data_IF_464257227410
#
_entry.id   IF_464257227410
#
_cell.length_a   1.000
_cell.length_b   1.000
_cell.length_c   1.000
_cell.angle_alpha   90.00
_cell.angle_beta   90.00
_cell.angle_gamma   90.00
#
_symmetry.space_group_name_H-M   'P 1'
#
loop_
_entity.id
_entity.type
_entity.pdbx_description
1 polymer ?
#
# COMPACT_ATOMS: atom_id res chain seq x y z
N UNK A 1 -17.10 30.87 -12.56
CA UNK A 1 -17.16 29.69 -12.56
C UNK A 1 -16.08 28.58 -12.01
N UNK A 2 -15.36 29.86 -11.53
CA UNK A 2 -13.51 29.51 -10.85
C UNK A 2 -13.88 28.58 -10.02
N UNK A 3 -14.58 28.08 -9.13
CA UNK A 3 -14.08 27.67 -8.05
C UNK A 3 -14.57 26.22 -8.53
N UNK A 4 -15.32 25.70 -10.11
CA UNK A 4 -15.57 24.46 -10.91
C UNK A 4 -14.30 23.64 -11.41
N UNK A 5 -12.96 24.45 -12.08
CA UNK A 5 -11.99 24.43 -12.32
C UNK A 5 -10.79 23.87 -10.91
N UNK A 6 -10.81 24.61 -10.08
CA UNK A 6 -9.59 24.28 -9.11
C UNK A 6 -10.29 23.60 -7.86
N UNK A 7 -10.66 22.57 -8.12
CA UNK A 7 -10.47 21.73 -6.63
C UNK A 7 -8.89 21.81 -6.21
N UNK A 8 -8.99 22.67 -4.92
CA UNK A 8 -7.50 22.73 -4.33
C UNK A 8 -7.11 21.46 -3.87
N UNK A 9 -6.42 20.67 -4.33
CA UNK A 9 -5.95 19.18 -3.53
C UNK A 9 -5.53 19.43 -2.06
N UNK A 10 -5.96 18.56 -1.14
CA UNK A 10 -6.12 18.88 0.26
C UNK A 10 -4.83 18.10 0.61
N UNK A 11 -4.12 17.70 -0.44
CA UNK A 11 -2.41 16.95 0.13
C UNK A 11 -1.60 17.28 1.12
N UNK A 12 -1.45 16.77 2.00
CA UNK A 12 0.28 17.07 3.17
C UNK A 12 1.41 16.90 2.66
N UNK A 13 1.87 17.25 1.76
CA UNK A 13 2.93 17.05 0.82
C UNK A 13 3.98 16.78 2.19
N UNK A 14 4.34 17.57 3.30
CA UNK A 14 5.37 17.10 4.44
C UNK A 14 4.68 15.64 4.90
N UNK A 15 3.04 15.35 5.24
CA UNK A 15 3.16 14.39 5.75
C UNK A 15 3.40 12.97 4.43
N UNK A 16 3.46 13.69 3.44
CA UNK A 16 4.02 11.85 2.74
C UNK A 16 5.17 12.18 2.18
N UNK A 17 6.18 12.99 2.05
CA UNK A 17 7.44 13.22 2.08
C UNK A 17 7.97 12.13 3.31
N UNK A 18 7.55 12.43 4.64
CA UNK A 18 7.62 11.89 5.99
C UNK A 18 7.60 10.05 6.06
N UNK A 19 6.11 9.77 5.51
CA UNK A 19 6.14 8.80 4.90
C UNK A 19 7.01 7.98 4.56
N UNK A 20 6.95 8.66 3.13
CA UNK A 20 8.14 7.59 1.92
C UNK A 20 9.39 7.70 2.22
N UNK A 21 9.67 8.73 2.80
CA UNK A 21 11.40 8.31 3.71
C UNK A 21 11.70 7.60 4.28
N UNK A 22 10.62 6.80 4.84
CA UNK A 22 11.13 5.07 5.32
C UNK A 22 11.33 4.32 4.37
N UNK A 23 10.85 4.67 2.98
CA UNK A 23 11.36 3.57 1.89
C UNK A 23 12.65 3.87 0.77
N UNK A 24 13.47 4.83 1.60
CA UNK A 24 14.42 5.03 1.13
C UNK A 24 14.50 6.41 0.11
N UNK A 25 15.74 7.05 -0.78
CA UNK A 25 15.56 8.31 -1.65
C UNK A 25 14.84 7.82 -2.80
N UNK A 26 14.65 6.40 -3.56
CA UNK A 26 13.73 6.14 -4.11
C UNK A 26 12.29 6.65 -4.00
N UNK A 27 11.92 6.47 -2.96
CA UNK A 27 10.46 7.08 -1.98
C UNK A 27 10.33 8.61 -2.21
N UNK A 28 11.34 9.61 -1.88
CA UNK A 28 11.34 10.78 -1.86
C UNK A 28 11.22 11.31 -3.62
N UNK A 29 12.10 10.84 -4.17
CA UNK A 29 11.97 10.82 -5.07
C UNK A 29 10.86 10.80 -5.89
N UNK A 30 9.82 9.69 -6.08
CA UNK A 30 8.36 9.51 -6.45
C UNK A 30 7.74 10.22 -5.96
N UNK A 31 7.70 11.14 -4.61
CA UNK A 31 6.97 11.96 -4.25
C UNK A 31 7.29 13.32 -4.73
N UNK A 32 8.41 13.86 -5.01
CA UNK A 32 8.98 14.74 -5.67
C UNK A 32 8.49 14.62 -7.23
N UNK A 33 9.00 13.85 -7.80
CA UNK A 33 8.59 13.46 -9.24
C UNK A 33 6.57 13.95 -9.43
N UNK A 34 5.91 13.43 -8.71
CA UNK A 34 4.38 13.28 -8.79
C UNK A 34 4.53 14.88 -8.58
N UNK A 35 4.96 15.80 -7.32
CA UNK A 35 4.54 17.37 -7.12
C UNK A 35 5.08 17.80 -7.61
N UNK A 36 6.06 17.46 -8.86
CA UNK A 36 6.20 18.68 -10.20
C UNK A 36 5.34 18.67 -11.45
N UNK A 37 4.57 17.15 -11.52
CA UNK A 37 3.69 17.13 -12.55
C UNK A 37 2.29 17.73 -11.69
N UNK A 38 2.15 17.42 -10.64
CA UNK A 38 0.76 18.34 -10.31
C UNK A 38 0.98 20.10 -10.21
N UNK A 39 2.32 20.52 -9.58
CA UNK A 39 2.47 21.85 -9.47
C UNK A 39 2.82 22.82 -10.78
N UNK A 40 2.57 21.56 -11.83
CA UNK A 40 3.13 21.74 -13.30
C UNK A 40 1.98 22.49 -13.78
N UNK A 41 0.80 21.14 -13.66
CA UNK A 41 -0.66 21.50 -14.49
C UNK A 41 -1.01 22.59 -13.70
N UNK A 42 -1.14 22.78 -12.34
CA UNK A 42 -1.87 23.58 -10.96
C UNK A 42 -1.56 25.45 -11.96
N UNK A 43 0.20 25.48 -11.97
CA UNK A 43 0.29 26.87 -13.06
C UNK A 43 -0.28 26.56 -14.23
N UNK A 44 -0.34 25.70 -14.88
CA UNK A 44 -0.78 25.70 -16.28
C UNK A 44 -1.98 26.37 -16.26
N UNK A 45 -2.85 25.80 -15.35
CA UNK A 45 -4.18 25.73 -15.55
C UNK A 45 -5.10 27.41 -14.58
N UNK A 46 -4.40 27.86 -14.03
CA UNK A 46 -4.13 29.10 -12.93
C UNK A 46 -3.92 30.04 -14.55
N UNK A 47 -2.54 29.82 -15.63
CA UNK A 47 -2.72 30.72 -16.53
C UNK A 47 -3.86 31.29 -17.57
N UNK A 48 -4.23 30.15 -17.59
CA UNK A 48 -5.43 29.75 -18.76
C UNK A 48 -6.72 31.16 -18.68
N UNK A 49 -7.02 31.92 -18.98
CA UNK A 49 -8.07 32.57 -18.60
C UNK A 49 -9.35 31.67 -18.23
N UNK A 50 -10.21 32.04 -18.02
CA UNK A 50 -11.70 31.10 -17.88
C UNK A 50 -12.73 31.21 -18.81
N UNK A 51 -13.09 32.46 -19.72
CA UNK A 51 -13.53 32.82 -21.07
C UNK A 51 -12.89 33.28 -21.72
N UNK A 52 -13.24 33.32 -22.90
CA UNK A 52 -12.53 33.59 -23.87
C UNK A 52 -11.89 35.08 -23.77
N UNK A 53 -11.28 35.58 -24.15
CA UNK A 53 -10.36 36.70 -24.52
C UNK A 53 -11.39 37.97 -24.60
N UNK A 54 -11.68 38.90 -24.18
CA UNK A 54 -12.66 39.88 -24.77
C UNK A 54 -11.71 40.29 -26.01
N UNK A 55 -12.14 40.59 -27.54
CA UNK A 55 -12.08 40.93 -28.42
C UNK A 55 -12.42 42.42 -29.03
N UNK A 56 -11.55 43.67 -29.17
CA UNK A 56 -12.44 44.99 -29.37
C UNK A 56 -12.70 44.96 -31.04
N UNK A 57 -13.91 44.54 -31.36
CA UNK A 57 -14.43 44.47 -32.40
C UNK A 57 -14.47 45.91 -32.72
N UNK A 58 -15.27 46.95 -32.29
CA UNK A 58 -14.95 48.33 -32.76
C UNK A 58 -13.84 48.44 -33.59
N UNK A 59 -12.52 48.45 -32.79
CA UNK A 59 -11.55 48.95 -33.30
C UNK A 59 -10.90 48.08 -35.00
N UNK A 60 -11.58 47.20 -35.44
CA UNK A 60 -11.62 45.98 -36.46
C UNK A 60 -12.55 46.89 -37.71
N UNK A 61 -13.43 47.25 -37.12
CA UNK A 61 -14.65 47.31 -37.66
C UNK A 61 -14.36 48.77 -38.49
N UNK A 62 -13.23 49.47 -38.13
CA UNK A 62 -12.93 50.92 -38.52
C UNK A 62 -12.09 50.98 -39.53
N UNK A 63 -10.96 49.94 -39.46
CA UNK A 63 -9.64 49.17 -40.09
C UNK A 63 -10.12 48.14 -41.22
N UNK A 64 -10.56 47.52 -41.17
CA UNK A 64 -11.48 46.72 -42.05
C UNK A 64 -11.92 47.04 -43.49
N UNK A 65 -11.10 47.33 -44.57
CA UNK A 65 -11.99 47.77 -46.20
C UNK A 65 -13.24 46.82 -46.42
N UNK A 66 -13.84 46.09 -45.57
CA UNK A 66 -14.55 45.08 -46.00
C UNK A 66 -15.56 45.34 -45.36
N UNK A 67 -16.76 45.53 -45.40
CA UNK A 67 -18.02 46.08 -45.14
C UNK A 67 -19.17 44.82 -44.92
N UNK A 68 -19.08 44.63 -43.38
CA UNK A 68 -19.64 43.39 -42.81
C UNK A 68 -18.84 41.91 -42.69
N UNK A 69 -17.77 41.89 -42.90
CA UNK A 69 -17.19 40.57 -42.36
C UNK A 69 -16.61 40.43 -40.77
N UNK A 70 -16.24 41.78 -40.52
CA UNK A 70 -16.19 41.65 -38.59
C UNK A 70 -17.29 41.54 -37.92
N UNK A 71 -19.07 41.52 -38.18
CA UNK A 71 -20.16 41.00 -37.95
C UNK A 71 -20.26 39.92 -38.41
N UNK A 72 -19.77 38.82 -39.33
CA UNK A 72 -19.78 37.80 -39.20
C UNK A 72 -19.09 37.46 -38.23
N UNK A 73 -17.69 37.51 -38.08
CA UNK A 73 -16.87 36.74 -37.61
C UNK A 73 -17.29 37.06 -35.76
N UNK A 74 -17.75 38.18 -35.12
CA UNK A 74 -18.27 38.72 -33.76
C UNK A 74 -19.57 37.32 -34.02
N UNK A 75 -20.18 37.35 -34.85
CA UNK A 75 -21.37 36.21 -34.32
C UNK A 75 -20.93 34.65 -34.21
N UNK A 76 -20.09 34.42 -35.11
CA UNK A 76 -19.48 33.06 -35.29
C UNK A 76 -18.02 32.67 -33.52
N UNK A 77 -17.72 33.75 -33.67
CA UNK A 77 -16.92 33.78 -32.21
C UNK A 77 -17.54 33.76 -30.96
N UNK A 78 -18.92 34.64 -30.88
CA UNK A 78 -19.45 34.40 -29.76
C UNK A 78 -20.46 32.90 -30.00
N UNK A 79 -20.87 32.52 -31.01
CA UNK A 79 -21.39 31.59 -31.37
C UNK A 79 -20.23 29.93 -30.56
N UNK A 80 -18.89 30.16 -30.52
CA UNK A 80 -18.01 29.23 -30.69
C UNK A 80 -18.00 28.57 -28.93
N UNK A 81 -18.76 27.42 -28.69
CA UNK A 81 -18.87 26.41 -27.55
C UNK A 81 -17.84 25.64 -27.46
N UNK A 82 -17.01 25.96 -26.74
CA UNK A 82 -15.75 24.88 -26.62
C UNK A 82 -16.33 23.61 -25.87
N UNK A 83 -16.68 22.59 -26.51
CA UNK A 83 -16.58 21.28 -25.43
C UNK A 83 -15.89 21.09 -24.36
N UNK A 84 -16.03 20.57 -23.13
CA UNK A 84 -15.25 19.63 -21.90
C UNK A 84 -14.22 18.28 -22.51
N UNK A 85 -13.40 18.57 -22.45
CA UNK A 85 -12.68 17.31 -22.69
C UNK A 85 -13.21 15.89 -22.30
N UNK A 86 -13.50 14.83 -23.12
CA UNK A 86 -14.10 13.16 -22.58
C UNK A 86 -12.84 12.63 -22.28
N UNK A 87 -12.78 12.32 -21.19
CA UNK A 87 -11.71 11.02 -20.63
C UNK A 87 -11.57 9.60 -22.10
N UNK A 88 -11.03 9.94 -22.77
CA UNK A 88 -10.65 8.89 -23.99
C UNK A 88 -10.35 7.58 -23.62
N UNK A 89 -9.77 7.54 -21.64
CA UNK A 89 -8.70 6.12 -22.05
C UNK A 89 -9.69 5.64 -21.05
N UNK A 90 -10.32 6.61 -19.95
CA UNK A 90 -11.17 6.27 -18.90
C UNK A 90 -10.42 5.90 -17.40
N UNK A 91 -9.33 6.79 -17.20
CA UNK A 91 -8.14 6.65 -16.50
C UNK A 91 -8.61 6.76 -15.10
N UNK A 92 -9.62 7.87 -14.72
CA UNK A 92 -10.67 7.93 -13.83
C UNK A 92 -11.18 6.80 -13.16
N UNK A 93 -12.11 5.45 -13.81
CA UNK A 93 -12.33 4.47 -13.37
C UNK A 93 -11.25 3.41 -12.94
N UNK A 94 -10.09 3.61 -13.93
CA UNK A 94 -8.74 2.51 -13.10
C UNK A 94 -8.68 3.20 -11.90
N UNK A 95 -8.65 4.58 -11.55
CA UNK A 95 -7.40 4.63 -10.66
C UNK A 95 -8.71 4.38 -9.39
N UNK A 96 -10.57 4.73 -9.08
CA UNK A 96 -10.72 4.23 -8.83
C UNK A 96 -10.87 2.69 -8.34
N UNK A 97 -10.57 1.84 -9.25
CA UNK A 97 -10.79 0.48 -8.78
C UNK A 97 -9.13 0.09 -8.04
N UNK A 98 -8.25 1.25 -8.67
CA UNK A 98 -6.87 0.77 -7.61
C UNK A 98 -7.09 1.17 -6.37
N UNK A 99 -8.00 2.17 -5.80
CA UNK A 99 -8.31 2.76 -4.80
C UNK A 99 -9.18 1.77 -3.81
N UNK A 100 -10.14 1.19 -4.62
CA UNK A 100 -11.06 0.34 -3.72
C UNK A 100 -9.67 -0.70 -3.60
N UNK A 101 -8.93 -1.38 -3.98
CA UNK A 101 -8.03 -2.74 -3.87
C UNK A 101 -6.96 -1.89 -2.49
N UNK A 102 -6.69 -0.90 -2.99
CA UNK A 102 -5.87 -0.49 -1.78
C UNK A 102 -6.53 -0.18 -0.84
N UNK A 103 -7.60 0.01 -0.15
CA UNK A 103 -8.47 0.03 0.94
C UNK A 103 -8.98 -1.64 1.37
N UNK A 104 -8.72 -2.01 0.61
CA UNK A 104 -9.55 -3.24 1.31
C UNK A 104 -8.21 -4.19 1.41
N UNK A 105 -7.11 -4.05 0.90
CA UNK A 105 -5.77 -4.43 1.20
C UNK A 105 -5.09 -3.62 2.66
N UNK A 106 -5.53 -2.59 2.58
CA UNK A 106 -4.85 -1.54 4.31
C UNK A 106 -6.17 -2.46 5.35
N UNK A 107 -7.08 -2.43 5.21
CA UNK A 107 -8.69 -3.38 5.98
C UNK A 107 -8.07 -4.78 6.37
N UNK A 108 -7.30 -5.37 5.51
CA UNK A 108 -6.59 -7.13 5.89
C UNK A 108 -5.46 -7.11 6.78
N UNK A 109 -4.64 -5.76 6.18
CA UNK A 109 -3.78 -5.69 7.65
C UNK A 109 -3.73 -5.03 8.58
N UNK A 110 -4.86 -4.34 8.49
CA UNK A 110 -4.60 -4.06 9.94
C UNK A 110 -5.16 -4.69 10.83
N UNK A 111 -6.82 -5.52 10.68
CA UNK A 111 -6.79 -7.25 11.05
C UNK A 111 -5.72 -7.81 11.37
N UNK A 112 -4.82 -8.30 10.13
CA UNK A 112 -3.19 -9.21 10.64
C UNK A 112 -2.71 -7.99 12.00
N UNK A 113 -2.23 -7.02 11.92
CA UNK A 113 -1.94 -6.09 13.16
C UNK A 113 -2.28 -6.11 14.02
N UNK A 114 -3.69 -6.20 14.18
CA UNK A 114 -4.55 -6.05 15.26
C UNK A 114 -4.63 -7.52 16.21
N UNK A 115 -4.54 -8.39 15.45
CA UNK A 115 -4.18 -9.94 15.80
C UNK A 115 -2.95 -10.34 16.17
N UNK A 116 -2.25 -9.40 15.69
CA UNK A 116 -0.72 -9.62 16.31
C UNK A 116 -0.28 -8.69 17.54
N UNK A 117 -0.79 -7.53 17.91
CA UNK A 117 -1.09 -7.01 19.00
C UNK A 117 -1.68 -7.56 20.17
N UNK A 118 -2.77 -8.29 19.30
CA UNK A 118 -3.31 -9.06 20.40
C UNK A 118 -2.21 -10.37 21.35
N UNK A 119 -1.52 -11.10 20.10
CA UNK A 119 -0.92 -12.16 20.34
C UNK A 119 0.71 -11.64 21.27
N UNK A 120 1.08 -10.49 20.93
CA UNK A 120 2.15 -9.75 21.70
C UNK A 120 2.19 -9.28 23.08
N UNK A 121 0.61 -9.00 23.12
CA UNK A 121 0.17 -8.54 24.69
C UNK A 121 -0.12 -9.58 25.49
N UNK A 122 -0.06 -11.07 24.90
CA UNK A 122 -0.70 -12.05 25.73
C UNK A 122 0.48 -12.67 26.07
N UNK A 123 1.77 -12.72 25.32
CA UNK A 123 2.96 -12.71 25.24
C UNK A 123 3.65 -12.56 26.44
N UNK A 124 3.36 -10.90 26.37
CA UNK A 124 4.53 -9.87 27.41
C UNK A 124 3.56 -10.13 28.78
N UNK A 125 2.27 -10.44 28.93
CA UNK A 125 1.61 -10.84 30.18
C UNK A 125 2.19 -12.20 30.69
N UNK A 126 2.28 -13.41 30.32
CA UNK A 126 2.96 -14.53 30.27
C UNK A 126 4.22 -14.60 30.86
N UNK A 127 4.82 -14.06 30.17
CA UNK A 127 6.42 -13.53 30.26
C UNK A 127 6.55 -12.85 31.73
N UNK A 128 5.50 -11.68 32.19
CA UNK A 128 5.90 -10.28 33.44
C UNK A 128 5.06 -11.79 34.63
N UNK A 129 4.55 -12.79 34.27
CA UNK A 129 4.17 -14.21 35.16
C UNK A 129 5.51 -14.62 35.76
N UNK A 130 6.39 -14.75 35.09
CA UNK A 130 7.47 -16.21 34.98
C UNK A 130 8.57 -15.31 35.70
N UNK A 131 9.33 -15.76 36.86
CA UNK A 131 10.09 -15.26 37.57
C UNK A 131 11.75 -15.04 36.70
N UNK A 132 12.03 -14.51 37.46
CA UNK A 132 13.96 -13.96 36.44
C UNK A 132 14.51 -15.33 36.52
N UNK A 133 14.94 -15.29 35.11
CA UNK A 133 15.85 -16.41 34.61
C UNK A 133 16.92 -17.30 35.78
N UNK A 134 17.62 -16.08 36.11
CA UNK A 134 18.44 -16.33 36.81
C UNK A 134 17.85 -16.73 38.71
N UNK A 135 16.56 -17.00 38.80
CA UNK A 135 15.99 -17.19 39.79
C UNK A 135 14.86 -18.26 40.01
N UNK A 136 15.34 -18.89 38.26
CA UNK A 136 14.73 -20.68 37.80
C UNK A 136 15.09 -21.55 38.46
N UNK A 137 14.74 -22.44 38.56
CA UNK A 137 15.41 -23.43 39.00
C UNK A 137 14.75 -24.75 38.16
N UNK A 138 15.57 -26.07 37.90
CA UNK A 138 14.19 -26.86 37.39
C UNK A 138 13.25 -27.06 36.89
N UNK A 139 12.64 -27.12 38.33
CA UNK A 139 11.21 -27.82 38.97
C UNK A 139 10.49 -26.86 38.48
N UNK A 140 10.97 -25.63 38.43
CA UNK A 140 9.63 -24.39 38.31
C UNK A 140 9.75 -24.15 37.24
N UNK A 141 11.13 -24.56 36.16
CA UNK A 141 10.80 -24.71 34.45
C UNK A 141 9.90 -25.04 34.33
N UNK A 142 9.75 -27.35 34.84
CA UNK A 142 8.81 -27.64 34.24
C UNK A 142 7.20 -27.46 34.84
N UNK A 143 7.22 -26.79 35.96
CA UNK A 143 5.57 -25.83 36.84
C UNK A 143 5.36 -25.27 35.11
N UNK A 144 5.57 -23.95 34.60
CA UNK A 144 5.75 -23.37 34.01
C UNK A 144 5.54 -23.80 32.29
N UNK A 145 6.84 -24.65 32.22
CA UNK A 145 6.91 -25.21 30.77
C UNK A 145 6.96 -26.85 30.78
N UNK A 146 5.45 -27.47 31.02
CA UNK A 146 5.64 -28.47 31.29
C UNK A 146 5.89 -29.80 30.03
N UNK A 147 5.49 -28.82 28.57
CA UNK A 147 6.30 -29.74 27.42
C UNK A 147 8.01 -29.88 27.20
N UNK A 148 8.53 -29.31 28.06
CA UNK A 148 10.40 -29.65 28.69
C UNK A 148 10.38 -30.37 29.24
N UNK A 149 9.10 -31.11 29.85
CA UNK A 149 9.62 -32.14 31.06
C UNK A 149 9.60 -33.74 30.20
N UNK A 150 10.69 -34.31 30.69
CA UNK A 150 10.69 -35.47 30.11
C UNK A 150 10.20 -36.91 30.72
N UNK A 151 9.20 -36.97 30.41
CA UNK A 151 8.17 -38.23 30.75
C UNK A 151 8.83 -39.24 30.10
N UNK A 152 9.87 -39.94 31.29
CA UNK A 152 10.62 -41.35 31.38
C UNK A 152 9.85 -42.40 31.29
N UNK A 153 8.37 -42.50 31.65
CA UNK A 153 7.46 -43.28 31.74
C UNK A 153 6.62 -43.59 30.14
N UNK A 154 6.53 -42.95 29.53
CA UNK A 154 5.49 -42.58 28.31
C UNK A 154 6.16 -42.13 27.24
N UNK A 155 7.13 -41.24 27.10
CA UNK A 155 7.81 -41.36 26.12
C UNK A 155 9.41 -40.93 26.65
N UNK A 156 9.89 -42.24 26.61
CA UNK A 156 11.64 -42.20 27.26
C UNK A 156 12.31 -41.40 25.79
N UNK A 157 12.68 -40.47 26.70
CA UNK A 157 13.79 -39.78 25.27
C UNK A 157 14.94 -39.86 26.15
N UNK A 158 15.72 -40.50 26.17
CA UNK A 158 16.84 -41.33 26.75
C UNK A 158 17.88 -40.03 26.14
N UNK A 159 18.52 -39.21 27.17
CA UNK A 159 19.81 -38.56 26.97
C UNK A 159 20.88 -39.42 26.86
N UNK A 160 22.23 -39.72 25.97
CA UNK A 160 22.27 -38.52 24.88
C UNK A 160 22.29 -38.62 23.72
N UNK A 161 21.01 -38.92 23.09
CA UNK A 161 20.56 -39.41 22.07
C UNK A 161 20.59 -38.72 21.19
N UNK A 162 20.74 -38.11 19.72
CA UNK A 162 19.95 -37.23 19.15
C UNK A 162 18.48 -37.73 18.37
N UNK A 163 17.43 -36.97 17.99
CA UNK A 163 16.20 -37.40 18.05
C UNK A 163 16.09 -38.83 16.57
N UNK A 164 17.61 -38.42 15.95
CA UNK A 164 17.32 -39.59 14.99
C UNK A 164 17.96 -40.97 15.81
N UNK A 165 18.66 -41.40 16.83
CA UNK A 165 18.68 -42.37 17.49
C UNK A 165 17.64 -42.86 17.88
N UNK A 166 16.37 -42.40 18.30
CA UNK A 166 15.19 -42.97 18.50
C UNK A 166 14.54 -43.61 17.88
N UNK A 167 15.08 -45.59 18.20
CA UNK A 167 13.93 -46.35 17.54
C UNK A 167 12.80 -46.10 18.32
N UNK A 168 11.60 -45.36 17.53
CA UNK A 168 10.29 -45.07 17.64
C UNK A 168 9.84 -46.33 17.72
N UNK A 169 9.44 -47.08 18.94
CA UNK A 169 8.22 -48.10 19.27
C UNK A 169 6.77 -47.98 19.02
N UNK A 170 6.78 -47.65 17.47
CA UNK A 170 5.47 -47.41 16.85
C UNK A 170 5.22 -47.23 15.45
N UNK A 171 4.47 -47.82 14.73
CA UNK A 171 4.86 -47.97 13.49
C UNK A 171 4.66 -46.66 12.45
N UNK A 172 4.79 -45.62 12.65
CA UNK A 172 4.52 -44.33 12.13
C UNK A 172 5.71 -43.44 12.29
N UNK A 173 6.33 -43.85 11.72
CA UNK A 173 7.84 -43.01 11.05
C UNK A 173 7.40 -43.68 9.46
N UNK A 174 7.23 -42.76 8.54
CA UNK A 174 6.87 -42.82 7.66
C UNK A 174 8.61 -42.40 6.23
N UNK A 175 9.75 -42.29 6.80
CA UNK A 175 10.89 -41.88 6.39
C UNK A 175 12.17 -42.16 7.33
N UNK A 176 12.47 -43.56 7.22
CA UNK A 176 13.20 -44.09 8.12
C UNK A 176 14.63 -44.06 7.85
N UNK A 177 15.08 -43.59 6.54
CA UNK A 177 16.20 -43.15 6.03
C UNK A 177 16.41 -42.18 4.71
N UNK A 178 17.06 -41.80 4.26
CA UNK A 178 17.52 -40.82 3.55
C UNK A 178 17.11 -41.21 2.16
N UNK A 179 17.69 -42.41 1.91
CA UNK A 179 17.02 -43.26 0.70
C UNK A 179 15.75 -43.06 0.47
N UNK A 180 14.61 -43.73 1.86
CA UNK A 180 13.54 -43.95 2.16
C UNK A 180 12.46 -42.24 1.23
N UNK A 181 13.02 -40.89 1.49
CA UNK A 181 12.61 -39.57 1.31
C UNK A 181 13.02 -39.91 -0.64
N UNK A 182 14.44 -40.43 -0.72
CA UNK A 182 14.79 -39.65 -2.09
C UNK A 182 13.66 -41.37 -3.10
N UNK A 183 13.28 -42.34 -2.68
CA UNK A 183 12.26 -43.25 -3.34
C UNK A 183 11.21 -42.56 -3.52
N UNK A 184 10.41 -41.89 -3.02
CA UNK A 184 9.55 -41.23 -2.58
C UNK A 184 9.16 -40.07 -3.70
N UNK A 185 10.63 -39.31 -3.89
CA UNK A 185 10.47 -37.89 -4.80
C UNK A 185 10.74 -38.72 -5.98
N UNK A 186 11.27 -40.10 -6.22
CA UNK A 186 11.61 -40.54 -8.01
C UNK A 186 10.24 -41.59 -8.47
N UNK A 187 9.23 -41.37 -7.84
CA UNK A 187 8.19 -42.15 -8.06
C UNK A 187 7.01 -41.61 -7.97
N UNK A 188 6.75 -40.08 -8.33
CA UNK A 188 5.83 -39.19 -8.31
C UNK A 188 6.71 -38.09 -9.53
#
# INVERSE_FOLDING_TARGET
>A
MTAKRLTTTSINWALLGDKMSKYGSKGTDYVRAFKQVNDKHLVRVSSLPESMPEIDFNYYKENVALPGFVEKLEKEYKALKIPYPEDRHNVLETISKNEAKSKADIEKLQKVADAFIYQAERDIKALSILPKVEEMQNDMLFEYFPQLYNDYVNDPQMAPFRYFDQDKCGDDVLFRTQEDFEHFVHDH
#
